data_IF_314124008384
#
_entry.id   IF_314124008384
#
_cell.length_a   1.000
_cell.length_b   1.000
_cell.length_c   1.000
_cell.angle_alpha   90.00
_cell.angle_beta   90.00
_cell.angle_gamma   90.00
#
_symmetry.space_group_name_H-M   'P 1'
#
loop_
_entity.id
_entity.type
_entity.pdbx_description
1 polymer ?
#
# COMPACT_ATOMS: atom_id res chain seq x y z
N UNK A 1 19.79 43.63 10.15
CA UNK A 1 19.44 42.34 9.74
C UNK A 1 19.88 41.38 8.68
N UNK A 2 20.80 40.54 8.67
CA UNK A 2 21.57 39.77 7.25
C UNK A 2 21.06 38.99 6.36
N UNK A 3 21.15 39.54 4.86
CA UNK A 3 20.06 38.78 4.02
C UNK A 3 20.85 37.41 3.24
N UNK A 4 19.68 36.14 4.13
CA UNK A 4 20.82 34.84 3.36
C UNK A 4 19.89 34.50 2.38
N UNK A 5 20.91 33.90 1.75
CA UNK A 5 20.39 33.26 0.53
C UNK A 5 19.88 31.82 0.57
N UNK A 6 18.14 31.36 -0.07
CA UNK A 6 17.68 30.56 0.20
C UNK A 6 18.29 29.60 -1.39
N UNK A 7 18.98 29.45 -1.75
CA UNK A 7 18.63 29.04 -3.57
C UNK A 7 19.33 27.50 -3.48
N UNK A 8 20.21 27.58 -1.98
CA UNK A 8 20.62 26.10 -2.59
C UNK A 8 20.36 24.96 -1.86
N UNK A 9 19.20 25.35 -0.53
CA UNK A 9 18.28 25.22 0.42
C UNK A 9 16.79 24.59 -0.86
N UNK A 10 16.66 25.40 -1.16
CA UNK A 10 15.63 25.44 -2.23
C UNK A 10 16.05 24.04 -3.63
N UNK A 11 17.17 24.08 -4.28
CA UNK A 11 17.69 22.74 -4.98
C UNK A 11 17.27 21.82 -4.26
N UNK A 12 18.37 21.35 -2.94
CA UNK A 12 18.68 19.86 -2.39
C UNK A 12 17.16 19.85 -2.24
N UNK A 13 15.61 20.44 -2.00
CA UNK A 13 14.44 20.05 -1.77
C UNK A 13 13.80 19.66 -3.07
N UNK A 14 14.02 20.42 -4.18
CA UNK A 14 13.91 19.93 -5.38
C UNK A 14 14.46 17.87 -5.59
N UNK A 15 15.95 18.04 -5.59
CA UNK A 15 16.36 17.24 -6.14
C UNK A 15 16.07 16.05 -4.76
N UNK A 16 15.79 15.79 -4.13
CA UNK A 16 14.96 15.13 -3.11
C UNK A 16 13.63 14.71 -3.45
N UNK A 17 12.99 15.57 -3.93
CA UNK A 17 11.41 15.18 -4.09
C UNK A 17 11.49 14.87 -5.47
N UNK A 18 12.28 14.98 -6.52
CA UNK A 18 12.58 14.59 -7.36
C UNK A 18 13.18 12.81 -7.69
N UNK A 19 14.00 12.38 -6.89
CA UNK A 19 14.48 11.44 -6.72
C UNK A 19 13.20 10.36 -6.33
N UNK A 20 12.30 10.86 -5.23
CA UNK A 20 10.94 9.80 -5.20
C UNK A 20 9.93 9.56 -5.78
N UNK A 21 10.11 10.67 -7.23
CA UNK A 21 9.15 10.47 -8.25
C UNK A 21 9.72 9.78 -9.13
N UNK A 22 10.55 10.01 -9.05
CA UNK A 22 11.61 9.31 -10.82
C UNK A 22 10.95 8.28 -11.33
N UNK A 23 10.07 7.46 -10.33
CA UNK A 23 9.04 6.32 -11.36
C UNK A 23 8.12 6.55 -11.87
N UNK A 24 7.36 7.89 -11.76
CA UNK A 24 6.40 8.60 -12.04
C UNK A 24 6.35 8.78 -13.57
N UNK A 25 5.24 8.57 -14.15
CA UNK A 25 5.08 8.84 -15.62
C UNK A 25 4.64 10.42 -15.81
N UNK A 26 5.44 10.79 -17.01
CA UNK A 26 4.93 12.09 -17.89
C UNK A 26 5.03 13.09 -16.81
N UNK A 27 4.71 14.13 -17.17
CA UNK A 27 4.38 15.62 -16.10
C UNK A 27 4.75 15.13 -14.80
N UNK A 28 4.48 14.07 -13.87
CA UNK A 28 4.63 13.80 -12.62
C UNK A 28 6.16 13.80 -11.98
N UNK A 29 7.12 13.44 -13.04
CA UNK A 29 8.36 12.87 -12.39
C UNK A 29 9.31 14.44 -12.66
N UNK A 30 8.30 15.42 -13.77
CA UNK A 30 9.74 16.79 -13.76
C UNK A 30 8.89 17.58 -13.36
N UNK A 31 7.73 17.99 -13.83
CA UNK A 31 7.01 19.59 -12.91
C UNK A 31 7.01 19.41 -11.46
N UNK A 32 7.76 20.27 -11.01
CA UNK A 32 7.33 20.72 -9.55
C UNK A 32 5.99 20.87 -8.52
N UNK A 33 5.21 21.10 -9.45
CA UNK A 33 3.78 21.69 -9.04
C UNK A 33 3.49 20.27 -8.66
N UNK A 34 2.79 19.73 -10.10
CA UNK A 34 2.63 18.06 -10.18
C UNK A 34 3.10 17.14 -9.38
N UNK A 35 4.83 17.03 -9.20
CA UNK A 35 5.44 15.90 -7.98
C UNK A 35 4.96 16.29 -6.60
N UNK A 36 4.73 17.55 -6.16
CA UNK A 36 3.85 17.89 -5.00
C UNK A 36 2.36 17.64 -4.75
N UNK A 37 1.42 17.36 -5.65
CA UNK A 37 0.61 16.71 -5.93
C UNK A 37 0.37 15.62 -5.62
N UNK A 38 1.34 14.84 -6.93
CA UNK A 38 1.52 13.71 -6.78
C UNK A 38 2.01 12.75 -5.30
N UNK A 39 3.21 13.14 -4.91
CA UNK A 39 3.44 12.84 -3.63
C UNK A 39 2.25 13.14 -2.60
N UNK A 40 1.89 13.68 -2.41
CA UNK A 40 0.44 14.23 -1.25
C UNK A 40 -0.76 12.70 -1.40
N UNK A 41 -0.49 12.53 -2.64
CA UNK A 41 -1.31 11.60 -3.23
C UNK A 41 -1.00 10.32 -3.03
N UNK A 42 0.30 9.72 -3.12
CA UNK A 42 1.01 8.70 -2.89
C UNK A 42 1.20 8.41 -1.56
N UNK A 43 1.29 9.36 -0.81
CA UNK A 43 1.67 9.24 0.66
C UNK A 43 0.63 8.85 1.62
N UNK A 44 -0.81 9.69 0.69
CA UNK A 44 -2.51 9.33 1.82
C UNK A 44 -2.57 7.68 1.22
N UNK A 45 -3.04 7.08 -0.08
CA UNK A 45 -2.81 5.81 -0.48
C UNK A 45 -1.76 4.83 0.42
N UNK A 46 -0.50 5.46 0.23
CA UNK A 46 0.61 4.10 1.19
C UNK A 46 -0.19 3.76 2.81
N UNK A 47 -0.59 4.75 3.28
CA UNK A 47 -1.12 4.68 4.87
C UNK A 47 -2.27 3.92 4.95
N UNK A 48 -3.77 4.70 3.72
CA UNK A 48 -4.68 3.34 3.25
C UNK A 48 -4.54 2.36 2.97
N UNK A 49 -3.82 1.97 2.52
CA UNK A 49 -3.73 0.38 1.91
C UNK A 49 -2.60 -0.46 2.66
N UNK A 50 -2.01 0.04 3.94
CA UNK A 50 -1.37 -0.86 5.13
C UNK A 50 -2.13 -1.49 5.59
N UNK A 51 -3.12 -1.18 6.00
CA UNK A 51 -4.75 -1.55 6.85
C UNK A 51 -5.27 -2.40 5.73
N UNK A 52 -5.63 -2.21 4.64
CA UNK A 52 -6.40 -2.86 3.45
C UNK A 52 -5.35 -4.34 3.23
N UNK A 53 -4.01 -4.19 2.92
CA UNK A 53 -3.40 -5.05 2.51
C UNK A 53 -3.85 -6.63 3.56
N UNK A 54 -3.65 -5.93 5.27
CA UNK A 54 -3.98 -7.07 5.83
C UNK A 54 -5.62 -7.52 5.69
N UNK A 55 -6.45 -7.16 5.26
CA UNK A 55 -7.60 -8.14 4.99
C UNK A 55 -7.60 -8.58 3.70
N UNK A 56 -6.72 -7.87 2.37
CA UNK A 56 -6.65 -8.71 1.54
C UNK A 56 -5.66 -9.73 1.12
N UNK A 57 -4.93 -10.06 2.63
CA UNK A 57 -4.00 -11.26 2.58
C UNK A 57 -5.12 -12.33 3.45
N UNK A 58 -5.90 -11.89 4.67
CA UNK A 58 -6.87 -12.92 5.47
C UNK A 58 -8.01 -13.19 3.69
N UNK A 59 -8.21 -12.40 3.41
CA UNK A 59 -9.50 -12.95 1.85
C UNK A 59 -9.15 -13.58 1.14
N UNK A 60 -7.50 -13.99 0.82
CA UNK A 60 -6.60 -14.71 0.16
C UNK A 60 -6.86 -15.69 0.70
N UNK A 61 -6.18 -15.67 2.29
CA UNK A 61 -6.55 -17.32 2.72
C UNK A 61 -7.33 -17.84 2.74
N UNK A 62 -8.29 -17.18 3.53
CA UNK A 62 -9.90 -18.20 2.98
C UNK A 62 -10.71 -18.27 1.96
N UNK A 63 -10.26 -18.17 0.82
CA UNK A 63 -9.95 -18.70 -0.67
C UNK A 63 -9.43 -19.66 -0.78
N UNK A 64 -8.32 -19.74 -0.60
CA UNK A 64 -7.46 -20.77 -0.47
C UNK A 64 -8.02 -22.20 0.04
N UNK A 65 -8.07 -22.25 1.37
CA UNK A 65 -8.66 -22.60 2.35
C UNK A 65 -9.90 -23.33 1.98
N UNK A 66 -10.84 -22.57 1.18
CA UNK A 66 -11.89 -23.15 0.89
C UNK A 66 -11.91 -23.48 -0.61
N UNK A 67 -10.80 -23.34 -1.55
CA UNK A 67 -10.59 -24.17 -2.12
C UNK A 67 -10.40 -25.66 -2.03
N UNK A 68 -9.11 -25.58 -1.34
CA UNK A 68 -8.99 -27.11 -0.29
C UNK A 68 -10.29 -27.68 0.27
N UNK A 69 -11.19 -27.51 0.54
CA UNK A 69 -11.78 -27.55 1.28
C UNK A 69 -13.04 -28.57 0.75
N UNK A 70 -13.45 -27.79 -0.69
CA UNK A 70 -13.75 -28.33 -1.42
C UNK A 70 -13.64 -29.30 -2.44
N UNK A 71 -11.93 -29.63 -2.41
CA UNK A 71 -11.71 -31.09 -3.22
C UNK A 71 -11.83 -32.35 -2.22
N UNK A 72 -11.93 -31.82 -0.90
CA UNK A 72 -11.77 -33.30 -0.09
C UNK A 72 -13.31 -33.24 0.79
N UNK A 73 -13.81 -34.68 0.38
CA UNK A 73 -15.04 -35.06 0.84
C UNK A 73 -15.47 -35.31 1.96
N UNK A 74 -14.79 -34.94 2.95
CA UNK A 74 -15.22 -34.68 4.38
C UNK A 74 -15.52 -33.10 4.89
N UNK A 75 -15.12 -32.36 4.25
CA UNK A 75 -15.52 -31.12 4.63
C UNK A 75 -16.20 -30.31 3.75
N UNK A 76 -17.80 -29.95 4.27
CA UNK A 76 -18.69 -28.95 3.60
C UNK A 76 -18.62 -27.66 2.91
N UNK A 77 -18.14 -26.76 4.45
CA UNK A 77 -17.70 -25.59 3.97
C UNK A 77 -16.47 -25.42 4.77
N UNK A 78 -15.80 -24.26 4.46
CA UNK A 78 -15.21 -23.14 5.53
C UNK A 78 -15.56 -22.75 6.84
N UNK A 79 -16.90 -22.63 6.97
CA UNK A 79 -17.57 -22.09 8.24
C UNK A 79 -17.30 -22.96 9.55
N UNK A 80 -18.22 -24.31 8.68
CA UNK A 80 -18.13 -25.41 9.41
C UNK A 80 -16.39 -26.03 10.08
N UNK A 81 -15.68 -25.77 9.34
CA UNK A 81 -14.09 -26.35 9.53
C UNK A 81 -13.85 -25.05 10.72
N UNK A 82 -13.88 -23.32 10.31
CA UNK A 82 -13.65 -22.76 11.58
C UNK A 82 -14.42 -23.41 13.16
N UNK A 83 -15.26 -23.43 13.02
CA UNK A 83 -16.71 -24.02 13.77
C UNK A 83 -15.94 -24.98 14.79
N UNK A 84 -15.69 -25.92 14.46
CA UNK A 84 -14.85 -27.10 14.63
C UNK A 84 -13.45 -26.99 15.17
N UNK A 85 -12.80 -26.31 14.39
CA UNK A 85 -11.60 -26.04 15.33
C UNK A 85 -11.70 -25.23 16.96
N UNK A 86 -12.23 -24.42 16.36
CA UNK A 86 -12.72 -23.06 17.65
C UNK A 86 -13.17 -23.84 18.99
N UNK A 87 -14.46 -25.06 18.81
CA UNK A 87 -15.04 -25.89 19.80
C UNK A 87 -13.90 -26.88 20.19
N UNK A 88 -13.01 -27.47 19.43
CA UNK A 88 -11.95 -28.53 19.45
C UNK A 88 -10.80 -27.94 20.17
N UNK A 89 -10.34 -26.54 20.63
CA UNK A 89 -9.64 -26.17 21.90
C UNK A 89 -10.71 -26.33 23.07
#
# INVERSE_FOLDING_TARGET
MTRIRRGYIAHKRRTKMRFFTSGFRGTHSNLTRTIIQQKMRAFVSAHRDRDRQKINLRRLWITRINAVIRENPGFYSYSRLINKLYRGQ
#
